data_IF_666404299304
#
_entry.id   IF_666404299304
#
_cell.length_a   1.000
_cell.length_b   1.000
_cell.length_c   1.000
_cell.angle_alpha   90.00
_cell.angle_beta   90.00
_cell.angle_gamma   90.00
#
_symmetry.space_group_name_H-M   'P 1'
#
loop_
_entity.id
_entity.type
_entity.pdbx_description
1 polymer ?
#
# COMPACT_ATOMS: atom_id res chain seq x y z
N UNK A 1 -47.85 -50.69 8.84
CA UNK A 1 -46.60 -50.14 10.12
C UNK A 1 -45.74 -49.50 8.72
N UNK A 2 -44.86 -50.52 8.32
CA UNK A 2 -43.72 -50.55 7.40
C UNK A 2 -43.74 -49.10 6.34
N UNK A 3 -45.05 -48.93 5.84
CA UNK A 3 -45.12 -47.63 4.83
C UNK A 3 -45.23 -46.71 5.80
N UNK A 4 -45.70 -46.20 6.53
CA UNK A 4 -45.68 -45.00 7.53
C UNK A 4 -44.29 -45.23 8.52
N UNK A 5 -43.33 -45.63 8.66
CA UNK A 5 -42.34 -45.11 9.40
C UNK A 5 -41.41 -45.01 7.79
N UNK A 6 -41.34 -45.46 7.11
CA UNK A 6 -40.95 -45.07 5.92
C UNK A 6 -41.21 -43.78 4.86
N UNK A 7 -42.14 -43.38 5.14
CA UNK A 7 -42.98 -42.18 4.84
C UNK A 7 -42.54 -41.02 5.74
N UNK A 8 -42.35 -41.39 7.42
CA UNK A 8 -41.61 -40.46 8.29
C UNK A 8 -40.02 -39.99 8.14
N UNK A 9 -39.48 -41.54 7.83
CA UNK A 9 -37.73 -41.01 7.35
C UNK A 9 -37.83 -40.59 6.02
N UNK A 10 -38.55 -40.12 5.38
CA UNK A 10 -38.67 -39.43 3.89
C UNK A 10 -38.60 -38.07 4.49
N UNK A 11 -39.73 -37.69 5.23
CA UNK A 11 -39.73 -36.45 5.61
C UNK A 11 -38.84 -36.02 6.59
N UNK A 12 -37.86 -36.73 7.36
CA UNK A 12 -37.10 -36.45 8.32
C UNK A 12 -35.83 -36.35 7.46
N UNK A 13 -35.78 -36.90 6.19
CA UNK A 13 -34.53 -36.40 5.54
C UNK A 13 -34.74 -35.37 4.16
N UNK A 14 -36.05 -35.04 4.11
CA UNK A 14 -36.16 -33.44 3.47
C UNK A 14 -36.16 -32.73 4.58
N UNK A 15 -36.50 -32.71 5.45
CA UNK A 15 -36.16 -31.44 7.11
C UNK A 15 -35.01 -31.42 6.97
N UNK A 16 -34.32 -32.32 6.96
CA UNK A 16 -32.59 -32.19 7.13
C UNK A 16 -32.12 -31.50 5.85
N UNK A 17 -31.96 -32.05 4.52
CA UNK A 17 -31.85 -31.20 3.48
C UNK A 17 -32.46 -30.20 3.23
N UNK A 18 -33.56 -29.75 4.03
CA UNK A 18 -33.80 -28.32 3.51
C UNK A 18 -33.27 -27.57 4.75
N UNK A 19 -32.60 -27.79 5.77
CA UNK A 19 -32.39 -27.54 6.90
C UNK A 19 -30.68 -26.77 6.42
N UNK A 20 -29.91 -27.12 5.51
CA UNK A 20 -29.03 -27.20 4.93
C UNK A 20 -27.42 -26.99 6.18
N UNK A 21 -27.40 -28.09 6.79
CA UNK A 21 -26.46 -27.95 7.69
C UNK A 21 -25.09 -27.70 7.53
N UNK A 22 -25.11 -25.84 7.58
CA UNK A 22 -23.28 -25.67 7.11
C UNK A 22 -22.61 -25.81 8.50
N UNK A 23 -21.82 -27.13 8.17
CA UNK A 23 -20.55 -27.28 8.73
C UNK A 23 -19.88 -26.41 8.91
N UNK A 24 -19.67 -25.06 8.41
CA UNK A 24 -18.97 -24.31 8.76
C UNK A 24 -17.37 -24.50 8.79
N UNK A 25 -16.65 -24.56 7.71
CA UNK A 25 -15.17 -24.42 8.48
C UNK A 25 -15.45 -23.67 9.25
N UNK A 26 -14.87 -23.26 10.56
CA UNK A 26 -14.67 -22.28 11.17
C UNK A 26 -13.19 -21.93 10.48
N UNK A 27 -13.11 -20.48 9.67
CA UNK A 27 -12.11 -19.94 9.37
C UNK A 27 -11.37 -19.87 10.77
N UNK A 28 -10.21 -20.36 11.34
CA UNK A 28 -9.57 -20.17 12.14
C UNK A 28 -8.87 -18.98 11.68
N UNK A 29 -8.76 -17.89 11.82
CA UNK A 29 -8.00 -16.93 12.55
C UNK A 29 -7.41 -17.70 13.30
N UNK A 30 -6.25 -17.81 12.53
CA UNK A 30 -5.28 -18.11 12.87
C UNK A 30 -4.28 -17.39 13.32
N UNK A 31 -4.59 -16.22 14.57
CA UNK A 31 -3.65 -15.21 15.32
C UNK A 31 -2.50 -15.35 14.29
N UNK A 32 -2.75 -14.59 13.39
CA UNK A 32 -0.94 -14.08 13.15
C UNK A 32 -0.43 -13.17 13.73
N UNK A 33 0.82 -13.71 14.39
CA UNK A 33 1.59 -13.24 15.11
C UNK A 33 2.88 -11.93 14.25
N UNK A 34 2.12 -12.14 12.62
CA UNK A 34 3.13 -11.23 12.14
C UNK A 34 2.76 -9.82 11.85
N UNK A 35 3.52 -8.59 11.48
CA UNK A 35 3.03 -7.21 11.23
C UNK A 35 2.16 -6.78 10.36
N UNK A 36 1.43 -5.58 10.32
CA UNK A 36 0.76 -5.15 9.07
C UNK A 36 2.20 -4.38 8.50
N UNK A 37 2.22 -4.21 7.19
CA UNK A 37 3.06 -3.51 6.73
C UNK A 37 2.39 -2.95 5.38
N UNK A 38 2.35 -1.45 5.29
CA UNK A 38 1.47 -0.41 4.14
C UNK A 38 2.99 0.00 3.46
N UNK A 39 2.95 -0.06 2.21
CA UNK A 39 3.63 0.28 1.25
C UNK A 39 2.93 1.52 0.80
N UNK A 40 3.58 2.86 1.03
CA UNK A 40 2.98 3.94 0.79
C UNK A 40 4.06 4.73 -0.47
N UNK A 41 3.45 4.14 -1.90
CA UNK A 41 4.12 4.59 -2.70
C UNK A 41 4.11 5.79 -3.73
N UNK A 42 5.12 6.36 -3.85
CA UNK A 42 4.97 7.62 -4.87
C UNK A 42 4.78 7.43 -6.50
N UNK A 43 4.02 7.64 -6.94
CA UNK A 43 3.60 7.25 -8.46
C UNK A 43 3.50 8.93 -9.19
N UNK A 44 3.56 9.79 -8.77
CA UNK A 44 4.14 10.98 -9.76
C UNK A 44 5.05 10.95 -10.63
N UNK A 45 4.66 11.88 -11.72
CA UNK A 45 5.63 11.87 -12.67
C UNK A 45 7.17 12.06 -11.88
N UNK A 46 7.53 13.02 -11.50
CA UNK A 46 8.76 12.78 -10.46
C UNK A 46 9.73 11.36 -10.93
N UNK A 47 8.94 10.40 -10.25
CA UNK A 47 9.45 9.21 -10.41
C UNK A 47 9.65 8.02 -11.97
N UNK A 48 9.17 8.98 -12.94
CA UNK A 48 9.94 8.82 -14.15
C UNK A 48 11.22 8.79 -14.25
N UNK A 49 12.07 10.06 -13.22
CA UNK A 49 13.28 9.89 -13.65
C UNK A 49 14.11 9.48 -13.54
N UNK A 50 15.36 9.60 -14.09
CA UNK A 50 16.31 8.47 -14.43
C UNK A 50 17.98 8.22 -14.13
N UNK A 51 17.63 9.65 -12.94
CA UNK A 51 18.94 9.99 -11.99
C UNK A 51 19.07 8.82 -11.34
N UNK A 52 18.60 7.31 -11.26
CA UNK A 52 18.62 6.16 -10.80
C UNK A 52 18.33 4.93 -11.84
N UNK A 53 18.95 4.46 -12.37
CA UNK A 53 18.79 3.86 -13.45
C UNK A 53 17.68 2.27 -13.01
N UNK A 54 16.78 1.87 -13.58
CA UNK A 54 16.47 2.13 -15.63
C UNK A 54 15.61 3.58 -15.09
N UNK A 55 14.88 3.85 -13.51
CA UNK A 55 14.07 4.91 -13.96
C UNK A 55 14.02 4.69 -11.72
N UNK A 56 13.56 6.33 -11.04
CA UNK A 56 12.72 5.74 -9.73
C UNK A 56 11.58 5.24 -9.83
N UNK A 57 10.75 4.77 -10.56
CA UNK A 57 9.89 4.20 -10.37
C UNK A 57 10.32 2.65 -10.43
N UNK A 58 10.92 2.42 -11.88
CA UNK A 58 11.50 0.75 -11.60
C UNK A 58 12.26 0.36 -10.66
N UNK A 59 13.32 1.00 -10.02
CA UNK A 59 13.75 1.10 -8.59
C UNK A 59 12.69 0.68 -7.48
N UNK A 60 11.73 1.36 -7.58
CA UNK A 60 11.02 1.25 -6.71
C UNK A 60 10.14 0.01 -6.50
N UNK A 61 9.98 -0.53 -7.76
CA UNK A 61 9.18 -1.97 -8.24
C UNK A 61 9.80 -3.15 -7.66
N UNK A 62 11.25 -2.95 -8.33
CA UNK A 62 12.15 -3.87 -7.78
C UNK A 62 12.47 -4.17 -6.37
N UNK A 63 12.90 -2.61 -5.41
CA UNK A 63 12.69 -2.42 -3.97
C UNK A 63 11.57 -3.26 -3.75
N UNK A 64 10.21 -3.22 -4.05
CA UNK A 64 9.08 -3.54 -2.93
C UNK A 64 8.99 -5.09 -3.36
N UNK A 65 9.06 -5.77 -4.74
CA UNK A 65 9.20 -6.86 -5.39
C UNK A 65 10.23 -7.79 -4.12
N UNK A 66 11.78 -7.38 -3.91
CA UNK A 66 12.52 -8.01 -2.94
C UNK A 66 12.10 -8.19 -1.58
N UNK A 67 10.97 -7.07 -1.13
CA UNK A 67 10.88 -6.92 -0.07
C UNK A 67 9.58 -7.83 0.16
N UNK A 68 8.61 -7.95 -0.45
CA UNK A 68 7.61 -8.69 -0.62
C UNK A 68 8.04 -10.27 -0.73
N UNK A 69 8.37 -11.09 -1.53
CA UNK A 69 9.38 -12.00 -1.52
C UNK A 69 9.93 -12.47 -0.63
N UNK A 70 10.66 -11.70 0.52
CA UNK A 70 11.20 -11.94 1.81
C UNK A 70 10.10 -12.40 3.11
N UNK A 71 8.75 -11.92 2.85
CA UNK A 71 8.11 -11.68 3.87
C UNK A 71 7.24 -13.20 4.00
N UNK A 72 6.46 -13.72 5.04
CA UNK A 72 6.58 -14.76 5.25
C UNK A 72 4.88 -14.78 5.91
N UNK A 73 4.95 -14.36 7.12
CA UNK A 73 4.17 -14.48 7.99
C UNK A 73 3.09 -12.99 8.44
N UNK A 74 3.89 -11.64 7.61
CA UNK A 74 3.22 -10.44 7.60
C UNK A 74 1.74 -10.46 6.62
N UNK A 75 1.21 -9.22 6.88
CA UNK A 75 0.13 -8.39 6.63
C UNK A 75 1.11 -7.35 5.55
N UNK A 76 0.60 -7.78 3.89
CA UNK A 76 1.13 -6.35 3.25
C UNK A 76 -0.05 -5.56 2.57
N UNK A 77 -0.12 -4.00 2.62
CA UNK A 77 -0.86 -3.27 1.82
C UNK A 77 -0.53 -2.77 0.88
N UNK A 78 -0.90 -1.81 0.36
CA UNK A 78 -0.38 -1.05 -0.68
C UNK A 78 -1.19 0.26 -1.38
N UNK A 79 -0.75 1.59 -1.02
CA UNK A 79 -1.24 2.79 -0.74
C UNK A 79 -0.63 3.22 -2.16
N UNK A 80 -0.92 3.62 -3.16
CA UNK A 80 -0.38 4.58 -4.42
C UNK A 80 -0.29 6.20 -3.62
N UNK A 81 0.38 7.09 -4.17
CA UNK A 81 -0.05 8.43 -3.99
C UNK A 81 0.55 9.48 -5.13
N UNK A 82 -0.14 10.31 -5.37
CA UNK A 82 0.50 11.49 -6.23
C UNK A 82 0.18 12.89 -5.66
N UNK A 83 -0.75 14.12 -5.76
CA UNK A 83 -1.60 14.51 -5.87
C UNK A 83 -2.80 14.13 -4.48
N UNK A 84 -3.20 13.31 -5.07
CA UNK A 84 -4.24 11.99 -4.96
C UNK A 84 -3.88 10.66 -4.23
N UNK A 85 -4.95 9.88 -3.21
CA UNK A 85 -4.12 8.97 -2.69
C UNK A 85 -5.35 7.66 -2.96
N UNK A 86 -4.64 6.60 -3.17
CA UNK A 86 -5.81 5.64 -3.67
C UNK A 86 -5.28 4.12 -2.59
N UNK A 87 -6.17 3.22 -2.19
CA UNK A 87 -5.64 2.00 -2.11
C UNK A 87 -5.94 0.76 -3.24
N UNK A 88 -4.87 0.72 -3.56
CA UNK A 88 -4.15 -0.22 -4.37
C UNK A 88 -4.58 -1.86 -4.06
N UNK A 89 -4.33 -2.43 -2.69
CA UNK A 89 -5.00 -3.44 -2.07
C UNK A 89 -4.59 -3.28 -0.49
N UNK A 90 -5.57 -3.75 0.21
CA UNK A 90 -5.85 -3.56 1.76
C UNK A 90 -4.85 -4.54 1.94
N UNK A 91 -4.45 -4.88 3.26
CA UNK A 91 -3.61 -5.21 3.81
C UNK A 91 -4.34 -7.10 3.85
N UNK A 92 -3.13 -7.56 2.73
CA UNK A 92 -3.05 -9.80 2.75
C UNK A 92 -1.60 -10.11 3.13
N UNK A 93 -2.12 -11.19 2.89
CA UNK A 93 -0.99 -11.98 2.82
C UNK A 93 -1.03 -12.79 1.84
N UNK A 94 -1.40 -12.29 0.62
CA UNK A 94 -1.61 -13.13 -0.63
C UNK A 94 -0.50 -12.38 -1.14
N UNK A 95 0.72 -12.53 -1.11
CA UNK A 95 2.07 -11.95 -1.68
C UNK A 95 1.81 -11.99 -3.45
N UNK A 96 1.41 -13.35 -3.86
CA UNK A 96 1.34 -13.38 -5.58
C UNK A 96 0.90 -12.36 -5.81
N UNK A 97 -1.00 -11.98 -5.70
CA UNK A 97 -1.74 -11.42 -5.69
C UNK A 97 -1.34 -9.74 -5.66
N UNK A 98 -0.07 -9.42 -4.40
CA UNK A 98 0.71 -8.20 -4.40
C UNK A 98 1.96 -8.08 -5.36
N UNK A 99 2.56 -9.08 -5.50
CA UNK A 99 3.42 -8.99 -6.70
C UNK A 99 3.12 -8.87 -8.12
N UNK A 100 1.86 -9.31 -8.59
CA UNK A 100 1.30 -8.97 -9.41
C UNK A 100 1.31 -7.58 -9.65
N UNK A 101 0.31 -6.56 -8.73
CA UNK A 101 -0.21 -5.71 -8.70
C UNK A 101 1.22 -4.62 -8.54
N UNK A 102 2.46 -4.73 -7.98
CA UNK A 102 3.25 -3.94 -8.19
C UNK A 102 3.96 -3.74 -9.59
N UNK A 103 3.73 -4.84 -10.11
CA UNK A 103 4.10 -5.15 -11.69
C UNK A 103 3.29 -3.88 -12.45
N UNK A 104 2.01 -3.01 -12.03
CA UNK A 104 1.35 -2.63 -12.81
C UNK A 104 1.83 -0.65 -12.46
N UNK A 105 2.02 -1.15 -11.20
CA UNK A 105 2.40 0.67 -10.92
C UNK A 105 2.67 1.54 -11.77
N UNK A 106 2.67 2.53 -11.66
CA UNK A 106 2.77 3.54 -12.72
C UNK A 106 2.40 4.97 -12.52
N UNK A 107 2.87 6.08 -12.95
CA UNK A 107 1.98 7.25 -12.70
C UNK A 107 0.89 7.42 -13.45
N UNK A 108 0.13 6.23 -14.47
CA UNK A 108 -1.02 6.08 -14.97
C UNK A 108 -2.34 5.80 -13.89
N UNK A 109 -1.74 5.58 -12.64
CA UNK A 109 -2.48 4.97 -11.62
C UNK A 109 -3.75 5.90 -11.36
N UNK A 110 -2.67 7.18 -11.59
CA UNK A 110 -3.46 8.56 -10.36
C UNK A 110 -3.68 9.64 -11.68
N UNK A 111 -4.39 10.10 -11.64
CA UNK A 111 -4.84 10.92 -12.93
C UNK A 111 -4.43 12.41 -12.71
N UNK A 112 -4.63 12.93 -11.05
CA UNK A 112 -3.94 14.05 -10.25
C UNK A 112 -2.80 13.69 -9.96
N UNK A 113 -2.08 14.88 -11.09
CA UNK A 113 -0.14 14.85 -10.46
C UNK A 113 0.13 15.93 -9.61
N UNK A 114 1.14 15.54 -8.93
CA UNK A 114 1.36 15.92 -7.89
C UNK A 114 2.06 15.46 -6.84
N UNK A 115 2.19 15.56 -5.58
CA UNK A 115 2.64 15.44 -4.09
C UNK A 115 2.04 15.53 -2.87
N UNK A 116 1.52 14.65 -2.72
CA UNK A 116 0.59 14.88 -1.53
C UNK A 116 0.99 13.92 -0.12
N UNK A 117 2.26 13.93 0.66
CA UNK A 117 2.52 13.02 1.50
C UNK A 117 1.88 13.20 2.81
N UNK A 118 0.87 14.26 3.09
CA UNK A 118 0.19 14.14 4.32
C UNK A 118 -1.30 13.48 4.05
N UNK A 119 -1.92 13.51 2.71
CA UNK A 119 -3.02 12.79 2.66
C UNK A 119 -2.41 11.05 2.76
N UNK A 120 -1.50 11.15 1.69
CA UNK A 120 -1.02 9.53 1.28
C UNK A 120 -0.52 8.78 3.02
N UNK A 121 -0.42 9.72 3.46
CA UNK A 121 0.03 9.07 5.08
C UNK A 121 -1.41 8.93 5.56
N UNK A 122 -2.36 9.97 5.93
CA UNK A 122 -3.83 9.64 6.44
C UNK A 122 -4.30 8.47 5.77
N UNK A 123 -4.42 8.24 4.54
CA UNK A 123 -4.94 6.95 3.73
C UNK A 123 -4.70 6.02 4.09
N UNK A 124 -3.07 5.58 4.26
CA UNK A 124 -2.41 4.71 4.29
C UNK A 124 -2.92 4.34 6.21
N UNK A 125 -2.95 5.35 7.30
CA UNK A 125 -3.70 5.00 8.35
C UNK A 125 -4.85 3.93 8.55
N UNK A 126 -5.82 4.09 7.66
CA UNK A 126 -7.26 4.28 7.15
C UNK A 126 -6.66 2.78 6.37
N UNK A 127 -6.00 2.19 6.16
CA UNK A 127 -5.84 0.75 5.42
C UNK A 127 -5.40 -0.03 6.53
N UNK A 128 -4.97 0.51 7.64
CA UNK A 128 -4.50 -0.46 8.47
C UNK A 128 -5.90 -1.85 9.33
N UNK A 129 -5.72 -2.96 9.32
CA UNK A 129 -6.79 -3.28 10.06
C UNK A 129 -7.53 -2.60 11.74
N UNK A 130 -8.87 -2.49 11.53
CA UNK A 130 -9.47 -2.02 12.69
C UNK A 130 -9.72 -3.32 13.93
N UNK A 131 -8.73 -4.19 14.08
CA UNK A 131 -8.96 -5.09 14.81
C UNK A 131 -8.22 -4.61 16.13
N UNK A 132 -9.31 -4.25 17.22
CA UNK A 132 -8.53 -3.77 18.53
C UNK A 132 -7.31 -4.79 19.64
N UNK A 133 -7.40 -5.96 18.75
CA UNK A 133 -6.27 -7.05 19.37
C UNK A 133 -5.00 -6.09 19.43
N UNK A 134 -4.25 -5.40 19.80
CA UNK A 134 -3.14 -4.77 20.47
C UNK A 134 -2.07 -5.09 20.00
N UNK A 135 -1.65 -6.48 19.28
CA UNK A 135 -0.62 -7.33 19.07
C UNK A 135 0.43 -7.45 17.78
N UNK A 136 -0.34 -6.71 17.18
CA UNK A 136 0.19 -6.70 15.19
C UNK A 136 0.95 -4.87 15.59
N UNK A 137 2.29 -5.07 15.82
CA UNK A 137 3.12 -4.34 15.23
C UNK A 137 2.99 -3.50 13.73
N UNK A 138 2.45 -2.10 13.53
CA UNK A 138 2.00 -1.69 12.13
C UNK A 138 3.21 -0.66 11.95
N UNK A 139 3.41 -1.23 10.79
CA UNK A 139 4.89 -0.31 9.80
C UNK A 139 4.03 -0.13 8.45
N UNK A 140 4.61 1.78 8.43
CA UNK A 140 4.05 2.17 7.08
C UNK A 140 5.66 2.70 6.50
N UNK A 141 6.13 2.01 5.43
CA UNK A 141 7.02 2.11 4.64
C UNK A 141 6.55 3.20 3.30
N UNK A 142 7.08 4.32 3.50
CA UNK A 142 6.80 5.43 2.33
C UNK A 142 8.06 5.43 1.69
N UNK A 143 7.73 5.26 0.48
CA UNK A 143 9.28 5.36 -0.70
C UNK A 143 8.67 6.58 -2.12
N UNK A 144 9.00 7.12 -1.71
CA UNK A 144 8.86 8.80 -2.39
C UNK A 144 10.76 9.43 -2.81
N UNK A 145 10.60 10.61 -3.80
CA UNK A 145 11.74 11.43 -3.43
C UNK A 145 11.86 12.31 -2.83
N UNK A 146 10.24 12.74 -1.69
CA UNK A 146 10.03 13.13 -1.03
C UNK A 146 10.13 14.90 -1.01
N UNK A 147 10.04 15.50 -2.52
CA UNK A 147 9.19 16.54 -3.11
C UNK A 147 7.89 17.06 -2.61
N UNK A 148 7.96 17.57 -1.35
CA UNK A 148 6.41 17.86 -0.72
C UNK A 148 6.14 19.01 -0.75
N UNK A 149 4.96 19.58 -1.76
CA UNK A 149 4.28 20.82 -1.25
C UNK A 149 3.22 21.37 -0.17
N UNK A 150 3.39 20.45 0.27
CA UNK A 150 2.48 20.95 1.95
C UNK A 150 2.93 20.26 2.86
N UNK A 151 2.93 21.23 4.57
CA UNK A 151 3.18 20.94 5.65
C UNK A 151 3.12 19.96 6.59
N UNK A 152 1.17 19.43 5.99
CA UNK A 152 0.76 18.23 6.34
C UNK A 152 1.06 17.17 6.84
N UNK A 153 2.27 16.50 5.75
CA UNK A 153 3.05 15.56 6.11
C UNK A 153 3.63 15.31 7.49
N UNK A 154 4.10 16.41 8.18
CA UNK A 154 4.45 16.32 9.52
C UNK A 154 3.64 16.14 10.55
N UNK A 155 2.22 16.45 10.68
CA UNK A 155 1.21 16.18 11.36
C UNK A 155 0.44 14.98 11.17
N UNK A 156 0.41 14.62 9.81
CA UNK A 156 0.14 13.28 9.44
C UNK A 156 1.16 12.02 10.22
N UNK A 157 2.28 12.38 10.13
CA UNK A 157 3.20 11.70 11.12
C UNK A 157 2.66 11.59 12.44
N UNK A 158 2.76 12.48 12.90
CA UNK A 158 2.33 12.61 14.31
C UNK A 158 1.26 11.87 15.01
N UNK A 159 0.29 12.19 13.83
CA UNK A 159 -1.11 11.20 14.09
C UNK A 159 -0.64 9.42 14.44
N UNK A 160 -0.05 9.12 13.09
CA UNK A 160 0.56 8.12 13.05
C UNK A 160 1.30 7.18 14.37
N UNK A 161 1.89 8.57 14.89
CA UNK A 161 2.71 8.00 16.02
C UNK A 161 1.96 7.69 17.48
N UNK A 162 0.98 8.37 17.33
CA UNK A 162 -0.43 8.25 18.53
C UNK A 162 -1.25 7.06 17.89
N UNK A 163 -1.17 6.60 16.71
CA UNK A 163 -2.07 5.50 16.37
C UNK A 163 -1.25 4.19 16.97
N UNK A 164 0.36 4.54 17.27
CA UNK A 164 0.97 3.33 17.36
C UNK A 164 1.90 3.01 15.99
N UNK A 165 1.64 3.53 15.11
CA UNK A 165 2.43 3.30 13.64
C UNK A 165 3.62 4.02 13.14
N UNK A 166 4.28 2.83 13.47
CA UNK A 166 5.81 3.47 12.62
C UNK A 166 6.03 3.88 11.26
N UNK A 167 6.73 4.97 10.74
CA UNK A 167 7.00 4.97 9.41
C UNK A 167 8.30 5.55 9.15
N UNK A 168 8.44 4.28 8.26
CA UNK A 168 10.03 4.35 7.64
C UNK A 168 9.95 4.92 6.62
N UNK A 169 10.95 5.72 5.93
CA UNK A 169 10.97 6.49 4.63
C UNK A 169 12.18 5.76 3.65
N UNK A 170 12.09 5.61 2.60
CA UNK A 170 12.76 5.36 2.01
C UNK A 170 12.78 6.17 0.47
N UNK A 171 13.91 7.05 0.58
CA UNK A 171 14.05 7.74 -0.55
C UNK A 171 15.00 7.59 -1.68
N UNK A 172 14.04 7.89 -2.83
CA UNK A 172 14.39 7.14 -4.17
C UNK A 172 14.98 8.26 -5.14
N UNK A 173 16.08 8.85 -5.44
CA UNK A 173 16.50 9.71 -6.19
C UNK A 173 18.29 10.46 -5.95
N UNK A 174 18.55 11.19 -6.85
CA UNK A 174 19.73 11.49 -6.19
C UNK A 174 19.52 13.27 -5.83
N UNK A 175 20.41 14.22 -5.51
CA UNK A 175 20.43 15.40 -4.60
C UNK A 175 20.93 16.31 -6.10
N UNK A 176 21.49 15.74 -7.07
CA UNK A 176 21.38 16.54 -8.36
C UNK A 176 19.97 16.14 -8.98
N UNK A 177 19.44 15.40 -8.75
CA UNK A 177 18.03 15.47 -9.86
C UNK A 177 18.19 14.55 -10.96
N UNK A 178 17.40 14.68 -11.83
CA UNK A 178 17.25 14.69 -13.26
C UNK A 178 16.07 15.58 -14.11
N UNK A 179 16.06 15.70 -14.97
CA UNK A 179 14.46 15.74 -15.92
C UNK A 179 13.83 14.66 -16.00
N UNK A 180 12.45 15.32 -15.71
CA UNK A 180 11.46 14.24 -16.18
C UNK A 180 10.87 14.21 -17.60
N UNK A 181 10.78 12.49 -18.10
CA UNK A 181 10.56 12.49 -19.57
C UNK A 181 9.27 11.59 -19.38
N UNK A 182 8.55 12.15 -20.29
CA UNK A 182 7.33 11.48 -20.83
C UNK A 182 7.47 11.09 -21.93
N UNK A 183 7.24 9.96 -22.54
CA UNK A 183 6.81 9.40 -24.28
C UNK A 183 8.07 10.34 -25.11
N UNK A 184 9.31 10.35 -24.72
CA UNK A 184 10.15 10.64 -24.86
C UNK A 184 10.77 12.34 -24.84
N UNK A 185 9.50 13.29 -24.46
CA UNK A 185 9.57 14.38 -24.50
C UNK A 185 10.03 15.14 -23.07
N UNK A 186 10.87 15.96 -22.57
CA UNK A 186 10.75 16.56 -21.34
C UNK A 186 10.25 17.49 -20.96
N UNK A 187 9.55 17.13 -20.09
CA UNK A 187 8.09 18.09 -18.82
C UNK A 187 8.98 19.61 -18.81
N UNK A 188 8.00 20.38 -19.07
CA UNK A 188 8.44 22.13 -19.20
C UNK A 188 7.57 22.46 -17.98
N UNK A 189 8.23 24.07 -17.59
CA UNK A 189 7.34 25.16 -16.53
C UNK A 189 6.51 25.49 -17.73
N UNK A 190 5.66 26.48 -17.00
CA UNK A 190 5.36 27.70 -17.79
C UNK A 190 5.60 28.59 -18.57
N UNK A 191 7.37 29.27 -18.06
CA UNK A 191 8.31 29.54 -18.58
C UNK A 191 9.02 29.43 -19.98
N UNK A 192 8.58 27.71 -19.97
CA UNK A 192 9.74 26.65 -20.99
C UNK A 192 10.57 25.93 -20.29
N UNK A 193 11.32 26.02 -19.20
CA UNK A 193 12.23 25.39 -18.71
C UNK A 193 11.77 24.27 -18.82
N UNK A 194 12.93 22.93 -18.77
CA UNK A 194 12.64 21.65 -18.60
C UNK A 194 12.44 21.81 -16.92
N UNK A 195 12.05 20.55 -16.49
CA UNK A 195 11.61 20.67 -14.92
C UNK A 195 12.54 19.48 -14.40
N UNK A 196 13.15 19.59 -13.19
CA UNK A 196 14.01 18.68 -12.92
C UNK A 196 13.91 18.31 -11.51
N UNK A 197 13.59 17.11 -11.39
CA UNK A 197 13.24 16.90 -10.22
C UNK A 197 14.26 16.40 -9.00
N UNK A 198 14.55 16.83 -7.82
CA UNK A 198 15.55 16.27 -7.21
C UNK A 198 14.66 15.47 -5.66
N UNK A 199 15.40 14.64 -5.48
CA UNK A 199 15.05 14.32 -3.87
C UNK A 199 15.31 15.28 -2.18
N UNK A 200 14.39 14.78 -1.99
CA UNK A 200 14.10 15.53 -0.69
C UNK A 200 14.58 15.06 0.79
N UNK A 201 15.58 14.58 0.95
CA UNK A 201 16.10 13.78 1.68
C UNK A 201 15.70 14.48 3.40
N UNK A 202 15.78 15.58 3.35
CA UNK A 202 15.11 16.27 4.50
C UNK A 202 14.10 15.88 4.98
N UNK A 203 13.02 16.36 3.99
CA UNK A 203 11.92 15.89 4.55
C UNK A 203 11.21 14.84 5.21
N UNK A 204 11.66 13.55 3.93
CA UNK A 204 11.69 12.21 4.60
C UNK A 204 12.50 11.79 5.92
N UNK A 205 13.59 12.18 6.08
CA UNK A 205 13.99 12.30 7.48
C UNK A 205 13.33 12.76 8.63
N UNK A 206 12.42 13.94 8.34
CA UNK A 206 11.86 14.58 9.33
C UNK A 206 10.24 13.99 9.75
N UNK A 207 10.10 13.03 8.49
CA UNK A 207 8.53 12.44 8.69
C UNK A 207 9.23 11.14 9.64
N UNK A 208 10.12 10.24 9.27
CA UNK A 208 10.54 9.15 9.77
C UNK A 208 11.03 9.94 11.62
N UNK A 209 11.81 10.79 11.77
CA UNK A 209 11.82 10.86 13.11
C UNK A 209 10.91 11.86 13.90
N UNK A 210 9.56 11.66 13.34
CA UNK A 210 8.19 11.90 14.14
C UNK A 210 7.73 10.61 14.73
N UNK A 211 7.85 9.63 14.31
CA UNK A 211 6.79 8.35 14.46
C UNK A 211 8.36 7.20 14.85
#
# INVERSE_FOLDING_TARGET
WIKISLFALAIGLLVLAAARPQTGAKLSSKERKGREIVLVVDVSNSMLAEDVEPSRMDRTRYAITNLVEKMKDDGVGLVAFADESVVVWPVTSDYKMALSKVKQLSPSVIAAQGTDLGEAIETAMLSFSSSTHNSKRRVMILISDGEDHDEMALEAAKKAKQMGIMICCIGIGTPEGAPISIDGDYIRDEEGNIVVSKMDEATLRQIAERT
#
